data_IF_029603063625
#
_entry.id   IF_029603063625
#
_cell.length_a   1.000
_cell.length_b   1.000
_cell.length_c   1.000
_cell.angle_alpha   90.00
_cell.angle_beta   90.00
_cell.angle_gamma   90.00
#
_symmetry.space_group_name_H-M   'P 1'
#
loop_
_entity.id
_entity.type
_entity.pdbx_description
1 polymer ?
#
# COMPACT_ATOMS: atom_id res chain seq x y z
N UNK A 1 3.10 27.62 -18.55
CA UNK A 1 2.36 26.76 -17.33
C UNK A 1 1.75 25.66 -17.56
N UNK A 2 2.17 24.63 -17.15
CA UNK A 2 1.95 22.89 -17.23
C UNK A 2 1.00 22.10 -15.94
N UNK A 3 -0.13 21.49 -17.11
CA UNK A 3 -1.08 21.11 -15.77
C UNK A 3 -1.18 19.14 -15.68
N UNK A 4 -1.11 18.67 -14.24
CA UNK A 4 -1.30 17.62 -14.19
C UNK A 4 -2.29 17.06 -14.56
N UNK A 5 -3.62 17.36 -14.18
CA UNK A 5 -4.58 17.32 -13.96
C UNK A 5 -5.98 18.51 -14.41
N UNK A 6 -7.15 18.48 -15.03
CA UNK A 6 -7.95 19.43 -15.41
C UNK A 6 -9.23 19.14 -14.96
N UNK A 7 -10.18 20.29 -14.49
CA UNK A 7 -11.61 20.32 -14.83
C UNK A 7 -12.44 20.40 -15.39
N UNK A 8 -14.05 20.68 -15.70
CA UNK A 8 -14.45 21.08 -16.28
C UNK A 8 -14.33 22.46 -16.57
N UNK A 9 -13.60 23.32 -15.66
CA UNK A 9 -13.75 24.75 -15.76
C UNK A 9 -13.29 25.27 -17.21
N UNK A 10 -13.37 26.00 -17.67
CA UNK A 10 -12.62 26.06 -19.11
C UNK A 10 -11.93 27.69 -19.02
N UNK A 11 -11.74 27.96 -17.41
CA UNK A 11 -10.04 29.06 -17.28
C UNK A 11 -9.28 28.43 -16.57
N UNK A 12 -9.09 27.28 -16.31
CA UNK A 12 -7.85 26.60 -15.83
C UNK A 12 -7.16 27.04 -14.17
N UNK A 13 -7.78 27.69 -13.49
CA UNK A 13 -8.21 28.49 -12.46
C UNK A 13 -7.50 27.48 -11.27
N UNK A 14 -8.57 26.12 -11.65
CA UNK A 14 -8.40 25.05 -10.49
C UNK A 14 -8.31 23.99 -11.31
N UNK A 15 -7.26 24.33 -12.27
CA UNK A 15 -6.41 22.92 -12.75
C UNK A 15 -5.34 23.02 -11.92
N UNK A 16 -5.36 21.43 -11.53
CA UNK A 16 -3.97 21.12 -10.93
C UNK A 16 -2.19 21.15 -11.72
N UNK A 17 -1.53 22.38 -11.18
CA UNK A 17 -0.50 22.34 -11.70
C UNK A 17 0.64 21.47 -11.45
N UNK A 18 1.45 21.09 -12.90
CA UNK A 18 2.46 19.53 -12.72
C UNK A 18 3.22 19.51 -11.95
N UNK A 19 4.07 21.04 -11.95
CA UNK A 19 5.15 20.65 -10.69
C UNK A 19 4.18 20.70 -9.11
N UNK A 20 3.12 20.92 -8.70
CA UNK A 20 2.65 20.64 -7.64
C UNK A 20 1.97 19.04 -7.30
N UNK A 21 1.92 18.49 -8.63
CA UNK A 21 1.07 17.31 -8.40
C UNK A 21 2.59 16.66 -8.44
N UNK A 22 4.00 16.34 -9.09
CA UNK A 22 5.02 15.82 -8.85
C UNK A 22 5.73 15.83 -7.79
N UNK A 23 6.15 17.33 -7.04
CA UNK A 23 5.80 17.37 -5.99
C UNK A 23 5.32 16.59 -4.56
N UNK A 24 3.64 16.80 -4.87
CA UNK A 24 3.29 16.13 -4.05
C UNK A 24 3.03 14.19 -3.65
N UNK A 25 3.84 14.01 -5.07
CA UNK A 25 3.58 12.66 -5.29
C UNK A 25 4.84 12.26 -4.74
N UNK A 26 5.93 12.82 -4.82
CA UNK A 26 7.21 12.46 -4.33
C UNK A 26 7.25 12.72 -3.07
N UNK A 27 6.96 13.65 -1.89
CA UNK A 27 6.89 13.56 -0.59
C UNK A 27 5.98 12.28 -0.30
N UNK A 28 4.58 12.28 -0.93
CA UNK A 28 3.59 10.60 -0.64
C UNK A 28 4.53 9.72 -0.79
N UNK A 29 5.36 9.58 -1.65
CA UNK A 29 6.31 8.33 -2.14
C UNK A 29 6.88 7.91 -1.02
N UNK A 30 7.67 9.22 -1.27
CA UNK A 30 9.08 9.26 0.01
C UNK A 30 8.56 8.97 1.39
N UNK A 31 7.53 9.25 1.79
CA UNK A 31 7.20 8.68 3.26
C UNK A 31 6.42 7.09 3.13
N UNK A 32 6.06 6.87 2.32
CA UNK A 32 5.59 5.98 1.91
C UNK A 32 6.75 4.31 2.23
N UNK A 33 7.95 4.82 1.42
CA UNK A 33 9.40 4.16 0.98
C UNK A 33 10.10 4.09 2.65
N UNK A 34 9.80 5.54 3.53
CA UNK A 34 10.56 5.71 4.55
C UNK A 34 10.82 4.45 5.55
N UNK A 35 9.67 3.65 6.09
CA UNK A 35 9.64 2.64 6.39
C UNK A 35 10.35 0.79 5.97
N UNK A 36 11.32 1.43 4.81
CA UNK A 36 11.61 0.69 4.12
C UNK A 36 13.15 0.99 3.66
N UNK A 37 13.96 2.37 4.16
CA UNK A 37 14.66 2.98 3.63
C UNK A 37 14.80 3.33 2.21
N UNK A 38 13.73 4.05 2.27
CA UNK A 38 13.98 3.73 0.50
C UNK A 38 13.20 5.23 -0.14
N UNK A 39 13.55 5.94 0.62
CA UNK A 39 12.50 7.72 0.49
C UNK A 39 13.71 8.18 -0.50
N UNK A 40 14.49 8.22 -0.36
CA UNK A 40 15.21 8.70 -1.69
C UNK A 40 14.96 8.19 -3.47
N UNK A 41 15.16 7.43 -3.37
CA UNK A 41 14.51 6.78 -4.42
C UNK A 41 13.29 6.59 -4.66
N UNK A 42 12.05 6.58 -4.00
CA UNK A 42 11.00 6.58 -3.93
C UNK A 42 10.86 8.06 -4.56
N UNK A 43 11.48 9.20 -3.86
CA UNK A 43 11.07 10.78 -3.96
C UNK A 43 11.43 11.56 -5.70
N UNK A 44 12.45 10.58 -6.21
CA UNK A 44 13.36 10.75 -7.37
C UNK A 44 12.08 9.97 -8.40
N UNK A 45 11.67 8.94 -8.16
CA UNK A 45 10.20 8.22 -8.57
C UNK A 45 8.82 9.24 -8.83
N UNK A 46 8.75 9.72 -7.81
CA UNK A 46 7.79 10.04 -7.66
C UNK A 46 7.85 11.97 -8.70
N UNK A 47 9.11 12.67 -8.69
CA UNK A 47 9.36 14.03 -9.31
C UNK A 47 9.25 13.59 -10.87
N UNK A 48 9.55 12.42 -11.17
CA UNK A 48 10.43 11.95 -12.34
C UNK A 48 9.02 11.76 -13.47
N UNK A 49 8.20 10.61 -12.87
CA UNK A 49 7.35 9.68 -13.15
C UNK A 49 6.37 10.45 -14.16
N UNK A 50 6.29 11.53 -13.90
CA UNK A 50 5.19 12.80 -15.39
C UNK A 50 5.28 13.46 -15.92
N UNK A 51 7.22 13.45 -16.06
CA UNK A 51 7.61 15.01 -16.82
C UNK A 51 7.21 14.79 -18.37
N UNK A 52 6.55 13.41 -18.80
CA UNK A 52 6.24 13.71 -20.38
C UNK A 52 4.77 14.65 -20.46
N UNK A 53 4.29 14.76 -19.27
CA UNK A 53 3.33 15.71 -19.28
C UNK A 53 3.38 17.49 -19.47
N UNK A 54 4.67 17.50 -19.41
CA UNK A 54 5.32 18.75 -19.96
C UNK A 54 5.42 19.41 -21.46
N UNK A 55 4.76 18.33 -22.17
CA UNK A 55 4.90 18.31 -23.60
C UNK A 55 3.30 18.93 -23.97
N UNK A 56 3.52 19.56 -25.49
CA UNK A 56 2.63 20.27 -26.20
C UNK A 56 0.85 19.43 -25.95
N UNK A 57 1.32 18.40 -26.37
CA UNK A 57 0.52 17.17 -26.82
C UNK A 57 -0.60 17.07 -26.35
N UNK A 58 0.03 16.65 -24.29
CA UNK A 58 -0.33 16.18 -23.28
C UNK A 58 -1.50 17.23 -23.06
N UNK A 59 -0.79 18.84 -22.59
CA UNK A 59 -1.67 19.82 -22.46
C UNK A 59 -2.67 19.96 -23.54
N UNK A 60 -2.81 19.84 -24.72
CA UNK A 60 -3.78 19.71 -25.81
C UNK A 60 -4.87 18.66 -25.12
N UNK A 61 -4.20 17.55 -24.52
CA UNK A 61 -5.06 16.36 -24.94
C UNK A 61 -6.19 16.61 -22.96
N UNK A 62 -5.41 17.26 -22.17
CA UNK A 62 -6.23 17.79 -20.91
C UNK A 62 -7.39 19.16 -21.47
N UNK A 63 -7.32 19.55 -22.02
CA UNK A 63 -8.16 20.16 -23.29
C UNK A 63 -9.29 19.78 -23.99
N UNK A 64 -9.06 18.42 -23.79
CA UNK A 64 -9.96 17.13 -24.28
C UNK A 64 -9.70 17.29 -25.95
N UNK A 65 -8.56 17.46 -26.51
CA UNK A 65 -8.07 16.80 -27.77
C UNK A 65 -7.78 15.70 -27.87
N UNK A 66 -8.47 14.22 -28.26
CA UNK A 66 -8.63 13.03 -28.76
C UNK A 66 -7.31 12.52 -29.09
N UNK A 67 -6.11 12.96 -28.31
CA UNK A 67 -4.79 12.20 -28.36
C UNK A 67 -3.96 11.63 -27.75
N UNK A 68 -3.64 10.48 -27.78
CA UNK A 68 -2.61 9.38 -27.55
C UNK A 68 -1.40 10.33 -27.17
N UNK A 69 -0.73 10.48 -26.05
CA UNK A 69 -0.16 10.68 -25.34
C UNK A 69 0.70 9.61 -24.68
N UNK A 70 2.49 9.34 -24.80
CA UNK A 70 3.16 8.18 -24.21
C UNK A 70 3.79 9.53 -23.09
N UNK A 71 3.54 9.61 -21.80
CA UNK A 71 3.93 10.33 -21.35
C UNK A 71 5.11 9.22 -20.33
N UNK A 72 4.37 8.53 -19.69
CA UNK A 72 5.56 7.80 -19.14
C UNK A 72 6.95 7.45 -19.25
N UNK A 73 7.02 7.13 -20.20
CA UNK A 73 8.41 6.40 -21.18
C UNK A 73 9.54 8.00 -20.73
N UNK A 74 8.83 9.15 -21.17
CA UNK A 74 9.67 10.53 -20.92
C UNK A 74 10.45 10.27 -19.66
N UNK A 75 9.81 10.24 -18.19
CA UNK A 75 10.49 10.35 -17.17
C UNK A 75 11.17 8.93 -16.81
N UNK A 76 10.80 7.88 -17.21
CA UNK A 76 11.70 6.90 -17.41
C UNK A 76 13.42 6.66 -17.89
N UNK A 77 13.64 7.31 -19.16
CA UNK A 77 14.47 7.94 -19.79
C UNK A 77 15.30 9.04 -19.16
N UNK A 78 14.75 10.26 -18.62
CA UNK A 78 15.36 11.09 -17.76
C UNK A 78 16.12 10.11 -16.29
N UNK A 79 15.22 9.03 -15.60
CA UNK A 79 16.32 8.68 -15.09
C UNK A 79 16.83 7.64 -15.43
N UNK A 80 17.05 7.18 -16.08
CA UNK A 80 17.87 6.57 -17.09
C UNK A 80 19.67 7.65 -17.56
N UNK A 81 19.39 8.72 -18.07
CA UNK A 81 20.30 9.67 -17.82
C UNK A 81 20.69 10.00 -16.75
N UNK A 82 19.86 10.76 -15.53
CA UNK A 82 20.36 11.16 -14.22
C UNK A 82 21.39 10.09 -13.14
N UNK A 83 21.01 8.77 -13.81
CA UNK A 83 21.11 7.74 -12.23
C UNK A 83 22.02 6.72 -12.92
N UNK A 84 22.84 6.13 -11.95
CA UNK A 84 23.77 4.41 -12.60
C UNK A 84 22.20 3.83 -12.43
N UNK A 85 23.07 2.69 -13.35
CA UNK A 85 22.19 1.48 -13.80
C UNK A 85 21.29 0.41 -13.26
N UNK A 86 22.31 0.32 -11.58
CA UNK A 86 21.37 0.30 -10.57
C UNK A 86 19.88 0.65 -10.05
N UNK A 87 20.02 1.81 -9.95
CA UNK A 87 18.76 2.97 -9.48
C UNK A 87 17.85 3.30 -10.66
N UNK A 88 18.41 3.10 -11.78
CA UNK A 88 17.79 4.02 -13.12
C UNK A 88 16.86 2.69 -13.38
N UNK A 89 17.27 1.46 -13.50
CA UNK A 89 16.33 0.89 -13.59
C UNK A 89 15.38 0.17 -12.86
N UNK A 90 15.46 0.50 -11.49
CA UNK A 90 14.23 0.19 -10.93
C UNK A 90 13.25 1.56 -11.32
N UNK A 91 13.63 2.76 -11.23
CA UNK A 91 13.08 3.75 -11.52
C UNK A 91 12.55 3.70 -12.91
N UNK A 92 12.78 3.09 -14.27
CA UNK A 92 12.86 2.91 -14.94
C UNK A 92 11.38 2.35 -15.55
N UNK A 93 11.68 0.63 -14.70
CA UNK A 93 9.90 -0.15 -13.86
C UNK A 93 9.17 0.47 -13.46
N UNK A 94 9.41 1.39 -12.19
CA UNK A 94 8.42 1.96 -11.56
C UNK A 94 7.50 3.19 -12.28
N UNK A 95 7.98 3.78 -12.98
CA UNK A 95 7.78 4.62 -13.91
C UNK A 95 6.89 4.46 -15.06
N UNK A 96 7.57 3.51 -15.73
CA UNK A 96 6.67 3.07 -17.39
C UNK A 96 5.76 2.46 -16.58
N UNK A 97 5.40 1.52 -15.50
CA UNK A 97 4.21 0.84 -15.31
C UNK A 97 3.34 2.15 -14.22
N UNK A 98 3.26 2.62 -14.04
CA UNK A 98 2.62 3.72 -12.74
C UNK A 98 0.92 3.98 -13.83
N UNK A 99 0.57 3.37 -14.83
CA UNK A 99 -0.47 3.42 -15.18
C UNK A 99 -0.80 1.99 -16.02
N UNK A 100 0.09 1.28 -16.32
CA UNK A 100 -0.23 -0.15 -17.51
C UNK A 100 -0.03 -1.44 -16.72
N UNK A 101 0.54 -0.91 -15.47
CA UNK A 101 1.52 -2.18 -14.75
C UNK A 101 3.15 -2.24 -14.92
N UNK A 102 3.48 -2.74 -13.97
CA UNK A 102 4.70 -3.70 -14.21
C UNK A 102 4.96 -4.42 -15.51
N UNK A 103 5.78 -4.02 -16.76
CA UNK A 103 6.10 -4.97 -17.74
C UNK A 103 7.37 -6.21 -17.26
N UNK A 104 7.57 -6.72 -18.13
CA UNK A 104 8.74 -7.38 -18.22
C UNK A 104 9.57 -7.01 -18.53
N UNK A 105 11.15 -7.45 -18.32
CA UNK A 105 12.37 -6.78 -19.01
C UNK A 105 11.87 -7.10 -20.45
N UNK A 106 12.05 -8.04 -20.80
CA UNK A 106 11.42 -7.78 -22.51
C UNK A 106 12.57 -8.14 -23.71
N UNK A 107 12.29 -7.64 -24.78
CA UNK A 107 13.90 -7.47 -25.91
C UNK A 107 13.51 -6.46 -26.28
N UNK A 108 14.12 -5.92 -27.67
CA UNK A 108 14.02 -4.63 -28.77
C UNK A 108 12.46 -4.74 -29.08
N UNK A 109 12.21 -5.92 -28.71
CA UNK A 109 10.97 -5.93 -29.34
C UNK A 109 8.97 -6.30 -28.87
N UNK A 110 9.54 -6.27 -27.22
CA UNK A 110 8.46 -6.00 -26.13
C UNK A 110 8.77 -5.83 -25.22
N UNK A 111 8.17 -5.41 -24.50
CA UNK A 111 8.43 -5.24 -22.46
C UNK A 111 8.98 -4.21 -22.54
N UNK A 112 10.02 -3.93 -21.34
CA UNK A 112 10.55 -2.43 -21.03
C UNK A 112 11.18 -1.96 -21.53
N UNK A 113 12.62 -2.71 -22.47
CA UNK A 113 13.61 -2.72 -23.35
C UNK A 113 12.85 -1.98 -24.88
N UNK A 114 12.23 -1.89 -25.37
CA UNK A 114 11.10 -1.72 -26.23
C UNK A 114 10.82 -0.42 -26.26
N UNK A 115 9.69 -0.67 -24.57
CA UNK A 115 9.09 0.72 -24.39
C UNK A 115 10.17 2.09 -24.49
N UNK A 116 11.19 1.79 -23.51
CA UNK A 116 12.58 2.69 -23.20
C UNK A 116 13.05 3.07 -25.21
N UNK A 117 13.32 2.14 -25.80
CA UNK A 117 13.55 2.47 -27.33
C UNK A 117 12.72 3.16 -28.00
N UNK A 118 11.84 3.66 -27.64
CA UNK A 118 10.91 4.65 -28.01
C UNK A 118 11.11 5.98 -28.65
N UNK A 119 11.73 6.26 -30.09
CA UNK A 119 12.32 7.29 -30.37
C UNK A 119 10.96 8.76 -30.36
N UNK A 120 10.01 8.43 -30.27
CA UNK A 120 9.08 9.23 -30.68
C UNK A 120 8.22 9.34 -29.42
N UNK A 121 9.14 10.57 -28.45
CA UNK A 121 8.52 11.34 -27.20
C UNK A 121 8.11 12.62 -28.17
N UNK A 122 6.93 13.55 -27.56
CA UNK A 122 7.06 14.74 -27.72
C UNK A 122 7.80 15.23 -26.77
N UNK A 123 7.92 16.57 -27.12
CA UNK A 123 9.30 17.37 -26.96
C UNK A 123 8.22 17.88 -24.98
N UNK A 124 9.33 17.74 -24.30
CA UNK A 124 8.87 17.82 -22.49
C UNK A 124 10.29 18.09 -21.93
N UNK A 125 11.16 19.18 -22.84
CA UNK A 125 12.28 19.62 -22.16
C UNK A 125 12.01 20.91 -20.85
N UNK A 126 10.68 21.53 -21.05
CA UNK A 126 10.16 22.38 -19.95
C UNK A 126 10.06 21.82 -18.76
N UNK A 127 10.03 20.46 -18.68
CA UNK A 127 10.19 20.40 -16.90
C UNK A 127 11.60 20.95 -16.44
N UNK A 128 12.73 20.69 -17.16
CA UNK A 128 13.83 21.40 -16.26
C UNK A 128 13.85 22.62 -16.08
N UNK A 129 13.13 23.45 -15.88
CA UNK A 129 13.07 24.68 -15.51
C UNK A 129 12.31 24.88 -14.28
N UNK A 130 11.24 23.21 -14.04
CA UNK A 130 10.43 23.30 -12.86
C UNK A 130 11.07 22.37 -11.69
N UNK A 131 11.65 21.28 -12.52
CA UNK A 131 11.66 20.32 -11.32
C UNK A 131 13.35 19.83 -11.72
N UNK A 132 14.03 19.55 -10.50
CA UNK A 132 15.14 19.62 -10.08
C UNK A 132 15.39 18.13 -9.73
N UNK A 133 15.74 16.66 -10.53
CA UNK A 133 16.33 15.66 -9.90
C UNK A 133 17.37 15.62 -8.71
N UNK A 134 16.33 14.72 -7.44
CA UNK A 134 17.87 14.51 -6.34
C UNK A 134 18.75 13.94 -6.61
N UNK A 135 19.71 14.13 -5.73
CA UNK A 135 21.38 13.48 -6.28
C UNK A 135 21.14 11.94 -5.14
N UNK A 136 21.43 11.01 -5.96
CA UNK A 136 20.97 9.35 -5.17
C UNK A 136 22.57 9.26 -4.74
N UNK A 137 23.68 9.82 -5.08
CA UNK A 137 25.12 9.25 -5.28
C UNK A 137 25.36 8.88 -3.56
N UNK A 138 24.65 9.30 -2.43
CA UNK A 138 25.04 9.23 -1.03
C UNK A 138 23.58 7.58 -0.78
N UNK A 139 22.78 7.57 -1.50
CA UNK A 139 21.51 6.44 -1.00
C UNK A 139 22.55 5.09 -1.27
N UNK A 140 21.72 4.42 -0.51
CA UNK A 140 22.27 2.88 -0.05
C UNK A 140 21.14 1.84 0.21
N UNK A 141 21.13 1.21 -0.60
CA UNK A 141 19.22 0.15 -0.33
C UNK A 141 19.94 -0.52 1.11
N UNK A 142 19.09 -0.39 1.61
CA UNK A 142 19.52 -1.12 3.24
C UNK A 142 18.88 -2.92 2.85
N UNK A 143 18.24 -3.25 1.65
CA UNK A 143 17.65 -4.53 1.23
C UNK A 143 18.47 -5.88 1.61
N UNK A 144 18.52 -6.90 2.14
CA UNK A 144 19.64 -7.65 2.30
C UNK A 144 18.68 -9.54 1.37
N UNK A 145 19.78 -10.14 0.69
CA UNK A 145 19.23 -11.25 -0.15
C UNK A 145 18.70 -11.85 0.49
N UNK A 146 16.99 -12.22 0.52
CA UNK A 146 16.52 -13.30 1.22
C UNK A 146 17.12 -14.73 0.61
N UNK A 147 17.71 -15.68 1.61
CA UNK A 147 17.81 -17.07 0.92
C UNK A 147 19.16 -16.87 -0.14
N UNK A 148 19.55 -15.86 -1.05
CA UNK A 148 20.57 -15.92 -1.48
C UNK A 148 19.75 -15.72 -2.88
N UNK A 149 19.06 -14.88 -3.06
CA UNK A 149 17.94 -14.87 -4.40
C UNK A 149 17.90 -13.73 -4.60
N UNK A 150 19.32 -13.15 -4.53
CA UNK A 150 19.39 -11.12 -5.08
C UNK A 150 18.22 -10.62 -6.27
N UNK A 151 18.49 -11.65 -7.38
CA UNK A 151 17.07 -11.08 -8.35
C UNK A 151 15.99 -11.06 -7.81
N UNK A 152 15.02 -11.84 -7.11
CA UNK A 152 13.78 -11.97 -6.48
C UNK A 152 13.86 -10.75 -5.09
N UNK A 153 14.68 -10.38 -4.18
CA UNK A 153 14.69 -9.75 -3.34
C UNK A 153 14.70 -8.37 -4.57
N UNK A 154 15.43 -7.65 -5.33
CA UNK A 154 15.48 -6.88 -5.85
C UNK A 154 14.11 -6.61 -7.01
N UNK A 155 13.53 -7.68 -7.58
CA UNK A 155 12.09 -7.78 -8.50
C UNK A 155 11.07 -7.24 -7.03
N UNK A 156 11.10 -7.65 -5.80
CA UNK A 156 10.14 -7.14 -4.68
C UNK A 156 10.45 -5.98 -4.07
N UNK A 157 11.59 -5.46 -4.06
CA UNK A 157 11.82 -4.07 -3.75
C UNK A 157 11.43 -3.41 -4.60
N UNK A 158 11.56 -3.14 -5.87
CA UNK A 158 10.98 -2.70 -7.14
C UNK A 158 9.55 -3.21 -6.98
N UNK A 159 8.93 -3.62 -6.45
CA UNK A 159 7.30 -3.67 -6.59
C UNK A 159 7.40 -3.15 -5.53
N UNK A 160 7.70 -2.90 -4.10
CA UNK A 160 7.25 -2.01 -3.35
C UNK A 160 7.20 -0.67 -3.36
N UNK A 161 8.83 -0.31 -4.43
CA UNK A 161 8.38 0.79 -4.70
C UNK A 161 7.49 1.33 -5.46
N UNK A 162 7.10 0.62 -6.60
CA UNK A 162 6.07 1.18 -7.31
C UNK A 162 4.63 0.93 -6.66
N UNK A 163 4.60 0.35 -5.62
CA UNK A 163 3.61 0.53 -4.69
C UNK A 163 3.63 1.52 -3.93
N UNK A 164 4.59 2.29 -3.52
CA UNK A 164 4.74 3.70 -2.73
C UNK A 164 4.25 4.73 -4.21
N UNK A 165 4.79 4.92 -5.70
CA UNK A 165 4.38 5.32 -6.97
C UNK A 165 2.87 5.69 -6.60
N UNK A 166 2.53 4.40 -7.29
CA UNK A 166 1.30 4.39 -7.54
C UNK A 166 0.56 4.76 -6.84
N UNK A 167 0.28 4.57 -5.29
CA UNK A 167 -0.82 4.99 -4.33
C UNK A 167 -0.61 6.33 -4.08
N UNK A 168 1.05 6.95 -4.05
CA UNK A 168 0.98 8.62 -4.15
C UNK A 168 0.49 9.32 -5.16
N UNK A 169 1.05 8.85 -6.24
CA UNK A 169 0.02 9.26 -7.36
C UNK A 169 -1.45 9.24 -7.23
N UNK A 170 -1.95 7.91 -7.35
CA UNK A 170 -3.62 7.62 -6.85
C UNK A 170 -3.82 8.82 -5.73
N UNK A 171 -3.33 8.73 -4.68
CA UNK A 171 -3.78 9.66 -3.70
C UNK A 171 -3.65 11.45 -3.57
N UNK A 172 -2.83 11.70 -4.64
CA UNK A 172 -2.87 13.34 -5.11
C UNK A 172 -4.22 13.60 -5.87
N UNK A 173 -4.16 12.79 -6.95
CA UNK A 173 -5.13 13.02 -7.35
C UNK A 173 -7.01 12.65 -7.45
N UNK A 174 -6.47 11.99 -6.23
CA UNK A 174 -8.19 12.03 -5.16
C UNK A 174 -8.19 13.06 -4.53
N UNK A 175 -7.08 13.56 -3.88
CA UNK A 175 -7.47 14.99 -2.83
C UNK A 175 -7.66 16.49 -4.30
N UNK A 176 -7.29 16.03 -5.19
CA UNK A 176 -7.46 17.22 -6.01
C UNK A 176 -8.77 16.73 -6.79
N UNK A 177 -9.27 15.72 -7.23
CA UNK A 177 -10.58 15.28 -7.89
C UNK A 177 -11.69 15.24 -7.11
N UNK A 178 -11.20 15.11 -5.45
CA UNK A 178 -12.68 14.34 -4.73
C UNK A 178 -11.97 14.81 -3.25
N UNK A 179 -12.02 15.93 -2.88
CA UNK A 179 -11.41 16.04 -1.38
C UNK A 179 -11.87 15.99 -0.27
N UNK A 180 -13.46 15.35 -0.45
CA UNK A 180 -14.09 14.87 0.56
C UNK A 180 -14.48 13.47 0.74
N UNK A 181 -13.89 12.52 -0.82
CA UNK A 181 -13.74 11.19 -0.90
C UNK A 181 -12.01 11.11 0.01
N UNK A 182 -11.39 12.15 0.19
CA UNK A 182 -9.63 12.09 0.71
C UNK A 182 -9.88 12.28 1.73
N UNK A 183 -10.89 13.06 2.46
CA UNK A 183 -11.22 13.34 4.00
C UNK A 183 -11.51 12.32 4.66
N UNK A 184 -12.35 11.06 3.99
CA UNK A 184 -12.44 10.16 5.00
C UNK A 184 -11.61 8.75 5.14
N UNK A 185 -10.65 8.67 4.28
CA UNK A 185 -9.32 7.91 4.78
C UNK A 185 -8.76 8.31 6.26
N UNK A 186 -8.27 7.11 6.80
CA UNK A 186 -7.31 7.21 7.92
C UNK A 186 -8.36 7.76 9.49
N UNK A 187 -9.80 7.81 8.97
CA UNK A 187 -10.32 7.65 10.58
C UNK A 187 -10.02 6.58 11.20
N UNK A 188 -9.63 5.82 11.97
CA UNK A 188 -9.19 4.83 12.57
C UNK A 188 -8.59 5.01 13.75
N UNK A 189 -8.47 4.28 15.05
CA UNK A 189 -7.76 4.65 16.32
C UNK A 189 -6.91 4.25 16.48
N UNK A 190 -6.55 4.31 17.31
CA UNK A 190 -4.90 4.35 17.73
C UNK A 190 -5.01 2.65 17.89
N UNK A 191 -3.54 2.28 18.06
CA UNK A 191 -3.20 0.87 19.02
C UNK A 191 -3.78 0.44 20.32
N UNK A 192 -3.45 1.90 20.79
CA UNK A 192 -4.16 1.67 22.43
C UNK A 192 -4.94 1.56 22.60
N UNK A 193 -6.19 2.53 21.99
CA UNK A 193 -7.24 2.19 22.23
C UNK A 193 -8.02 0.95 21.52
N UNK A 194 -7.19 0.76 20.47
CA UNK A 194 -7.76 -1.15 19.83
C UNK A 194 -7.28 -1.82 20.80
N UNK A 195 -6.12 -2.29 21.72
CA UNK A 195 -5.39 -2.93 22.50
C UNK A 195 -6.51 -2.71 23.82
N UNK A 196 -6.91 -1.44 24.81
CA UNK A 196 -7.75 -1.09 25.41
C UNK A 196 -9.18 -2.33 25.08
N UNK A 197 -9.66 -1.60 24.13
CA UNK A 197 -11.22 -2.46 23.56
C UNK A 197 -10.72 -4.29 23.36
N UNK A 198 -9.90 -4.62 23.38
CA UNK A 198 -9.21 -5.84 23.15
C UNK A 198 -9.27 -6.69 24.97
N UNK A 199 -8.58 -5.96 25.31
CA UNK A 199 -8.82 -6.35 26.81
C UNK A 199 -10.19 -6.42 27.28
N UNK A 200 -11.05 -5.19 27.28
CA UNK A 200 -12.35 -4.85 27.96
C UNK A 200 -12.88 -6.51 27.41
N UNK A 201 -12.77 -6.86 25.72
CA UNK A 201 -13.33 -7.82 25.40
C UNK A 201 -13.00 -9.40 26.30
N UNK A 202 -11.75 -9.17 26.42
CA UNK A 202 -11.18 -10.78 26.94
C UNK A 202 -11.44 -10.67 28.60
N UNK A 203 -11.50 -9.65 29.78
CA UNK A 203 -11.57 -9.66 30.74
C UNK A 203 -13.26 -10.18 30.74
N UNK A 204 -13.80 -9.96 29.70
CA UNK A 204 -15.93 -9.77 29.44
C UNK A 204 -15.85 -11.86 29.44
N UNK A 205 -15.01 -11.71 28.39
CA UNK A 205 -15.05 -13.65 28.07
C UNK A 205 -14.52 -14.29 29.08
N UNK A 206 -13.59 -14.05 29.71
CA UNK A 206 -12.69 -15.06 30.43
C UNK A 206 -13.74 -14.92 32.06
N UNK A 207 -14.23 -13.48 32.30
CA UNK A 207 -15.17 -13.65 33.79
C UNK A 207 -16.77 -14.47 33.71
N UNK A 208 -16.75 -15.04 32.16
CA UNK A 208 -18.11 -15.16 31.68
C UNK A 208 -18.11 -16.98 31.80
N UNK A 209 -16.76 -17.47 31.70
CA UNK A 209 -16.30 -18.90 31.13
C UNK A 209 -16.55 -19.64 32.42
N UNK A 210 -17.63 -20.71 32.16
CA UNK A 210 -16.74 -22.01 33.55
C UNK A 210 -15.05 -22.49 32.90
N UNK A 211 -15.22 -22.33 34.31
CA UNK A 211 -13.37 -23.07 34.97
C UNK A 211 -13.82 -24.79 34.30
N UNK A 212 -13.43 -24.99 33.10
CA UNK A 212 -13.63 -26.53 32.59
C UNK A 212 -12.11 -26.36 32.51
N UNK A 213 -11.22 -27.62 32.12
CA UNK A 213 -10.52 -28.14 32.11
C UNK A 213 -9.77 -27.14 30.66
N UNK A 214 -10.76 -27.54 29.60
CA UNK A 214 -10.23 -26.58 28.35
C UNK A 214 -9.92 -25.22 28.45
N UNK A 215 -10.88 -24.57 29.00
CA UNK A 215 -10.65 -23.39 29.78
C UNK A 215 -9.72 -22.82 30.20
N UNK A 216 -8.91 -23.51 31.42
CA UNK A 216 -7.73 -23.47 31.52
C UNK A 216 -6.79 -23.65 30.55
N UNK A 217 -6.60 -24.64 29.65
CA UNK A 217 -5.77 -24.66 28.55
C UNK A 217 -5.95 -23.52 27.56
N UNK A 218 -6.94 -22.98 27.49
CA UNK A 218 -7.21 -21.60 26.65
C UNK A 218 -6.51 -20.69 27.23
N UNK A 219 -7.24 -20.16 28.83
CA UNK A 219 -6.06 -19.15 29.50
C UNK A 219 -4.85 -19.22 29.34
N UNK A 220 -4.39 -19.85 29.87
CA UNK A 220 -2.81 -20.37 29.59
C UNK A 220 -2.13 -20.06 27.88
N UNK A 221 -3.18 -20.60 26.79
CA UNK A 221 -2.28 -20.66 25.69
C UNK A 221 -2.54 -18.71 25.52
N UNK A 222 -2.71 -18.13 25.53
CA UNK A 222 -3.50 -16.71 25.76
C UNK A 222 -2.66 -15.80 26.32
N UNK A 223 -2.25 -16.56 27.53
CA UNK A 223 -1.45 -15.86 28.19
C UNK A 223 0.35 -16.36 27.45
N UNK A 224 0.56 -17.10 27.33
CA UNK A 224 1.65 -17.52 26.66
C UNK A 224 2.06 -16.65 25.65
N UNK A 225 0.57 -16.52 24.47
CA UNK A 225 0.96 -15.48 23.25
C UNK A 225 1.24 -14.04 23.58
N UNK A 226 0.32 -13.47 24.95
CA UNK A 226 0.78 -12.22 25.43
C UNK A 226 2.37 -12.03 25.95
N UNK A 227 2.86 -12.61 26.72
CA UNK A 227 4.07 -13.25 27.22
C UNK A 227 5.19 -13.12 25.91
N UNK A 228 4.83 -13.86 25.47
CA UNK A 228 5.97 -14.19 23.57
C UNK A 228 6.01 -12.76 22.72
N UNK A 229 5.03 -11.91 23.08
CA UNK A 229 4.74 -10.77 22.29
C UNK A 229 6.11 -10.07 22.61
N UNK A 230 6.95 -9.70 23.87
CA UNK A 230 7.99 -9.01 23.69
C UNK A 230 9.22 -9.22 23.31
N UNK A 231 8.93 -10.74 22.94
CA UNK A 231 10.30 -11.25 22.02
C UNK A 231 10.29 -10.23 20.68
N UNK A 232 11.77 -10.36 20.14
CA UNK A 232 12.15 -9.79 19.39
C UNK A 232 11.53 -9.68 17.82
N UNK A 233 11.25 -9.01 16.78
CA UNK A 233 10.71 -9.20 15.57
C UNK A 233 11.09 -10.49 14.64
N UNK A 234 10.26 -11.35 14.63
CA UNK A 234 11.09 -12.54 13.69
C UNK A 234 9.88 -13.39 13.25
N UNK A 235 9.45 -14.62 13.33
CA UNK A 235 8.97 -15.43 12.36
C UNK A 235 8.45 -16.06 14.12
N UNK A 236 7.05 -16.32 14.12
CA UNK A 236 6.54 -17.21 15.10
C UNK A 236 5.87 -18.35 14.70
N UNK A 237 5.28 -19.64 15.56
CA UNK A 237 4.78 -20.33 15.34
C UNK A 237 4.10 -20.42 16.42
N UNK A 238 2.37 -20.54 16.02
CA UNK A 238 1.38 -21.16 17.11
C UNK A 238 0.56 -22.26 16.61
N UNK A 239 0.87 -23.66 17.69
CA UNK A 239 0.84 -24.60 17.32
C UNK A 239 -0.69 -25.59 18.30
N UNK A 240 -1.54 -24.68 17.93
CA UNK A 240 -2.55 -25.04 18.96
C UNK A 240 -3.74 -26.03 18.26
N UNK A 241 -4.37 -27.26 19.15
CA UNK A 241 -5.61 -27.87 18.37
C UNK A 241 -7.05 -26.74 18.13
N UNK A 242 -7.68 -27.56 17.53
CA UNK A 242 -8.60 -26.66 16.94
C UNK A 242 -9.05 -26.86 17.96
N UNK A 243 -10.74 -25.37 18.11
CA UNK A 243 -11.09 -24.90 19.15
C UNK A 243 -10.12 -24.30 20.12
N UNK A 244 -8.89 -24.38 20.65
CA UNK A 244 -7.64 -23.98 21.64
C UNK A 244 -7.79 -22.91 21.80
N UNK A 245 -8.33 -21.66 20.91
CA UNK A 245 -8.58 -20.60 20.99
C UNK A 245 -7.09 -19.35 20.04
N UNK A 246 -7.01 -20.28 19.01
CA UNK A 246 -6.19 -19.58 18.08
C UNK A 246 -6.21 -18.09 18.13
N UNK A 247 -7.34 -17.64 17.44
CA UNK A 247 -8.19 -16.42 16.69
C UNK A 247 -7.68 -15.91 17.59
N UNK A 248 -7.83 -15.26 19.31
CA UNK A 248 -8.01 -14.33 20.08
C UNK A 248 -6.52 -14.11 20.61
N UNK A 249 -6.10 -15.64 20.61
CA UNK A 249 -4.54 -15.64 21.07
C UNK A 249 -3.51 -15.04 20.17
N UNK A 250 -3.78 -15.09 18.95
CA UNK A 250 -2.57 -14.54 18.12
C UNK A 250 -3.19 -13.24 17.72
N UNK A 251 -4.30 -12.72 17.60
CA UNK A 251 -4.73 -11.81 18.05
C UNK A 251 -3.91 -10.41 19.24
N UNK A 252 -4.17 -11.03 20.66
CA UNK A 252 -3.32 -10.94 21.69
C UNK A 252 -1.84 -10.28 21.35
N UNK A 253 -1.47 -11.22 20.93
CA UNK A 253 0.09 -11.33 20.34
C UNK A 253 0.36 -10.47 19.27
N UNK A 254 -0.48 -10.05 18.64
CA UNK A 254 -0.01 -9.17 17.53
C UNK A 254 -0.55 -7.51 17.83
N UNK A 255 -1.47 -7.22 18.68
CA UNK A 255 -1.22 -6.13 19.43
C UNK A 255 -0.43 -5.79 20.49
N UNK A 256 -0.11 -6.66 21.01
CA UNK A 256 1.26 -6.54 22.00
C UNK A 256 2.27 -6.59 21.21
N UNK A 257 2.41 -6.97 20.14
CA UNK A 257 3.86 -6.96 19.91
C UNK A 257 3.44 -5.87 18.65
N UNK A 258 2.73 -5.23 18.26
CA UNK A 258 2.50 -4.07 17.84
C UNK A 258 2.93 -2.96 18.10
N UNK A 259 2.48 -2.33 19.13
CA UNK A 259 2.34 -1.74 20.10
C UNK A 259 4.19 -1.48 21.27
N UNK A 260 4.64 -3.34 21.29
CA UNK A 260 6.06 -2.83 21.44
C UNK A 260 7.16 -2.34 20.69
N UNK A 261 7.04 -2.97 19.85
CA UNK A 261 8.01 -2.67 18.30
C UNK A 261 7.63 -1.52 17.69
N UNK A 262 6.56 -0.38 17.38
CA UNK A 262 6.28 0.68 17.04
C UNK A 262 5.93 0.28 15.65
N UNK A 263 5.10 -1.48 15.65
CA UNK A 263 4.46 -1.20 13.73
C UNK A 263 3.12 -0.56 13.92
N UNK A 264 2.64 -0.73 12.69
CA UNK A 264 1.62 0.04 12.32
C UNK A 264 0.77 -0.58 11.91
N UNK A 265 0.60 -1.98 11.58
CA UNK A 265 -0.77 -2.66 10.58
C UNK A 265 -0.75 -4.06 11.75
N UNK A 266 -2.04 -4.29 11.13
CA UNK A 266 -2.22 -6.35 11.45
C UNK A 266 -2.87 -6.94 10.23
N UNK A 267 -1.76 -7.94 9.99
CA UNK A 267 -2.74 -8.39 8.82
C UNK A 267 -3.20 -9.94 9.35
N UNK A 268 -4.01 -10.03 9.06
CA UNK A 268 -4.96 -11.55 9.81
C UNK A 268 -5.41 -12.23 8.48
N UNK A 269 -4.37 -13.25 7.48
CA UNK A 269 -4.55 -13.94 6.23
C UNK A 269 -5.42 -15.35 6.47
N UNK A 270 -6.49 -15.53 5.66
CA UNK A 270 -7.00 -16.85 6.05
C UNK A 270 -6.88 -18.09 4.72
N UNK A 271 -7.16 -19.05 4.82
CA UNK A 271 -7.24 -19.83 4.17
C UNK A 271 -8.30 -20.24 2.98
N UNK A 272 -9.84 -20.02 3.89
CA UNK A 272 -10.84 -20.66 3.62
C UNK A 272 -11.92 -19.35 3.72
N UNK A 273 -12.65 -19.35 2.60
CA UNK A 273 -13.97 -17.57 2.60
C UNK A 273 -14.89 -17.77 3.92
N UNK A 274 -15.26 -19.27 4.11
CA UNK A 274 -16.11 -19.32 4.96
C UNK A 274 -15.42 -18.86 6.54
N UNK A 275 -14.70 -18.77 6.58
CA UNK A 275 -13.98 -18.66 7.99
C UNK A 275 -13.99 -17.05 8.48
N UNK A 276 -13.40 -16.36 7.00
CA UNK A 276 -12.88 -14.50 6.93
C UNK A 276 -14.18 -14.14 7.73
N UNK A 277 -15.59 -14.00 6.87
CA UNK A 277 -16.46 -13.44 7.49
C UNK A 277 -16.44 -13.47 9.23
N UNK A 278 -17.01 -15.04 9.43
CA UNK A 278 -16.77 -15.20 11.05
C UNK A 278 -15.61 -14.25 11.67
N UNK A 279 -14.65 -14.83 11.35
CA UNK A 279 -13.49 -14.17 12.24
C UNK A 279 -13.45 -12.34 11.92
N UNK A 280 -13.65 -11.50 11.03
CA UNK A 280 -14.05 -10.13 10.77
C UNK A 280 -15.40 -9.57 11.23
N UNK A 281 -16.15 -10.40 11.24
CA UNK A 281 -17.32 -10.28 12.10
C UNK A 281 -16.68 -9.64 13.92
N UNK A 282 -16.29 -11.21 14.50
CA UNK A 282 -15.79 -11.13 15.92
C UNK A 282 -14.86 -10.01 15.97
N UNK A 283 -13.66 -9.70 15.16
CA UNK A 283 -12.73 -8.26 14.95
C UNK A 283 -13.63 -6.80 15.13
N UNK A 284 -14.73 -6.77 14.00
CA UNK A 284 -15.59 -5.89 13.85
C UNK A 284 -15.75 -5.19 15.66
N UNK A 285 -16.74 -6.54 15.87
CA UNK A 285 -17.74 -6.11 17.08
C UNK A 285 -16.52 -6.00 18.48
N UNK A 286 -15.05 -6.38 18.35
CA UNK A 286 -14.06 -5.89 19.21
C UNK A 286 -13.82 -4.50 18.90
N UNK A 287 -13.22 -4.23 17.88
CA UNK A 287 -12.75 -2.76 17.43
C UNK A 287 -13.84 -2.12 16.71
N UNK A 288 -14.49 -1.89 16.07
CA UNK A 288 -15.36 -1.13 15.32
C UNK A 288 -14.98 -1.37 14.43
N UNK A 289 -16.40 -1.58 13.22
CA UNK A 289 -16.23 -1.18 12.02
C UNK A 289 -15.27 -0.48 11.33
N UNK A 290 -14.86 0.46 11.88
CA UNK A 290 -13.66 1.45 11.13
C UNK A 290 -12.08 0.92 10.98
N UNK A 291 -11.99 0.01 12.23
CA UNK A 291 -11.23 -0.56 12.40
C UNK A 291 -10.31 -2.42 11.80
N UNK A 292 -11.77 -2.38 10.86
CA UNK A 292 -11.18 -3.98 10.45
C UNK A 292 -11.70 -3.90 9.12
N UNK A 293 -10.98 -4.39 8.28
CA UNK A 293 -11.23 -4.16 6.86
C UNK A 293 -11.11 -5.29 6.27
N UNK A 294 -12.70 -6.02 5.87
CA UNK A 294 -12.67 -7.30 5.35
C UNK A 294 -12.41 -7.14 3.94
N UNK A 295 -11.62 -7.86 3.29
CA UNK A 295 -11.07 -7.98 1.83
C UNK A 295 -10.59 -9.09 0.95
N UNK A 296 -11.70 -9.34 0.27
CA UNK A 296 -11.82 -10.96 -1.23
C UNK A 296 -12.74 -10.31 -1.36
N UNK A 297 -12.85 -11.34 -2.83
CA UNK A 297 -13.54 -11.36 -4.19
C UNK A 297 -14.95 -11.09 -3.86
N UNK A 298 -15.46 -11.71 -2.69
CA UNK A 298 -16.96 -12.31 -2.42
C UNK A 298 -17.81 -11.10 -1.19
N UNK A 299 -16.57 -10.22 -0.69
CA UNK A 299 -16.73 -9.22 0.02
C UNK A 299 -17.87 -7.84 -0.54
N UNK A 300 -18.84 -7.81 0.00
CA UNK A 300 -19.56 -6.36 -0.08
C UNK A 300 -19.77 -5.31 0.86
N UNK A 301 -19.03 -4.54 0.91
CA UNK A 301 -19.36 -3.24 1.96
C UNK A 301 -20.37 -2.95 2.67
N UNK A 302 -21.48 -2.70 1.62
CA UNK A 302 -22.97 -2.40 1.97
C UNK A 302 -23.75 -3.47 3.11
N UNK A 303 -23.08 -4.49 2.96
CA UNK A 303 -23.76 -5.46 4.10
C UNK A 303 -22.78 -5.41 5.30
N UNK A 304 -22.74 -4.61 5.72
CA UNK A 304 -21.69 -4.12 7.02
C UNK A 304 -22.69 -3.20 7.63
N UNK A 305 -23.15 -3.43 9.10
CA UNK A 305 -24.24 -2.80 9.85
C UNK A 305 -23.75 -1.39 10.45
N UNK A 306 -23.69 -0.56 10.12
CA UNK A 306 -23.14 0.99 11.20
C UNK A 306 -24.18 1.60 11.11
N UNK A 307 -24.02 2.96 12.43
CA UNK A 307 -24.99 4.20 12.43
C UNK A 307 -25.02 5.26 10.56
N UNK A 308 -23.78 5.11 10.03
CA UNK A 308 -23.42 5.44 8.84
C UNK A 308 -23.12 4.70 7.84
N UNK A 309 -23.79 3.92 7.64
CA UNK A 309 -23.63 3.13 6.11
C UNK A 309 -23.17 3.04 4.75
N UNK A 310 -23.35 4.67 4.55
CA UNK A 310 -22.89 5.17 3.30
C UNK A 310 -21.08 5.71 3.45
N UNK A 311 -21.77 6.31 4.54
CA UNK A 311 -19.77 6.44 5.19
C UNK A 311 -18.90 5.74 4.91
N UNK A 312 -19.47 4.85 5.56
CA UNK A 312 -18.74 3.29 6.32
C UNK A 312 -17.79 2.59 4.64
N UNK A 313 -19.58 2.50 4.19
CA UNK A 313 -18.71 1.46 2.66
C UNK A 313 -17.83 2.41 2.20
N UNK A 314 -18.01 4.08 1.87
CA UNK A 314 -16.72 4.36 0.54
C UNK A 314 -15.84 4.49 1.56
N UNK A 315 -15.57 4.46 3.30
CA UNK A 315 -14.61 4.41 3.89
C UNK A 315 -13.74 3.00 3.57
N UNK A 316 -14.43 1.68 3.64
CA UNK A 316 -13.90 0.50 3.15
C UNK A 316 -13.51 0.26 1.97
N UNK A 317 -14.32 0.74 1.08
CA UNK A 317 -14.00 0.68 -0.74
C UNK A 317 -12.40 1.37 -0.99
N UNK A 318 -12.13 2.53 -0.36
CA UNK A 318 -11.16 3.41 -0.25
C UNK A 318 -9.65 2.76 0.15
N UNK A 319 -10.39 2.04 1.32
CA UNK A 319 -9.36 1.25 2.51
C UNK A 319 -8.98 0.13 2.06
N UNK A 320 -9.59 -0.09 0.91
CA UNK A 320 -9.18 -2.15 0.48
C UNK A 320 -8.84 -1.49 -0.84
N UNK A 321 -8.15 -0.50 -1.41
CA UNK A 321 -7.17 0.18 -2.63
C UNK A 321 -6.16 -0.11 -1.97
N UNK A 322 -5.39 0.41 -0.94
CA UNK A 322 -4.25 0.42 -0.61
C UNK A 322 -3.95 -0.24 0.58
N UNK A 323 -4.70 -0.96 1.32
CA UNK A 323 -4.84 -1.32 2.66
C UNK A 323 -4.63 -0.37 3.78
N UNK A 324 -5.39 0.91 3.85
CA UNK A 324 -4.67 1.81 4.86
C UNK A 324 -5.55 1.64 6.35
N UNK A 325 -5.56 0.51 6.94
CA UNK A 325 -6.33 0.68 8.16
C UNK A 325 -5.83 -0.58 8.88
N UNK A 326 -5.94 -0.27 10.25
CA UNK A 326 -5.15 -1.09 11.27
C UNK A 326 -5.00 -2.53 11.17
N UNK A 327 -6.13 -3.21 11.14
CA UNK A 327 -6.44 -4.04 10.86
C UNK A 327 -6.85 -4.91 9.61
N UNK A 328 -6.22 -5.78 8.80
CA UNK A 328 -7.16 -6.05 7.65
C UNK A 328 -7.11 -7.32 7.88
N UNK A 329 -8.53 -8.22 7.77
CA UNK A 329 -8.82 -9.07 7.50
C UNK A 329 -8.65 -9.82 6.03
N UNK A 330 -7.76 -10.58 5.58
CA UNK A 330 -7.94 -11.02 3.95
C UNK A 330 -7.50 -12.84 3.52
N UNK A 331 -8.00 -13.11 2.73
CA UNK A 331 -7.62 -14.44 2.27
C UNK A 331 -5.63 -14.75 1.91
N UNK A 332 -5.60 -16.04 1.89
CA UNK A 332 -4.30 -16.45 1.27
C UNK A 332 -4.07 -16.06 0.25
N UNK A 333 -5.41 -15.89 -1.28
CA UNK A 333 -5.21 -15.58 -2.52
C UNK A 333 -5.00 -14.14 -2.82
N UNK A 334 -5.80 -13.76 -2.06
CA UNK A 334 -5.92 -11.77 -2.19
C UNK A 334 -4.52 -11.54 -1.69
N UNK A 335 -4.14 -12.04 -0.46
CA UNK A 335 -2.65 -12.05 -0.06
C UNK A 335 -2.12 -11.89 -0.85
N UNK A 336 -1.08 -13.56 -1.35
CA UNK A 336 -0.39 -13.75 -2.46
C UNK A 336 -0.33 -13.15 -3.29
N UNK A 337 -1.82 -12.64 -4.20
CA UNK A 337 -1.86 -12.23 -5.28
C UNK A 337 -1.62 -10.81 -5.62
N UNK A 338 -1.42 -10.15 -4.38
CA UNK A 338 -1.56 -8.47 -4.35
C UNK A 338 0.63 -8.57 -4.20
N UNK A 339 1.11 -9.34 -3.72
CA UNK A 339 2.48 -9.84 -3.49
C UNK A 339 3.06 -10.06 -4.77
N UNK A 340 2.73 -10.65 -5.76
CA UNK A 340 3.23 -11.57 -7.03
C UNK A 340 2.21 -10.73 -8.39
N UNK A 341 1.33 -9.49 -8.38
CA UNK A 341 0.92 -9.27 -9.42
C UNK A 341 1.90 -7.84 -9.96
N UNK A 342 1.48 -8.05 -11.33
CA UNK A 342 2.09 -6.47 -12.15
C UNK A 342 1.09 -5.28 -12.21
N UNK A 343 -0.35 -5.68 -11.96
CA UNK A 343 -1.46 -4.36 -12.06
C UNK A 343 -1.22 -3.61 -11.05
N UNK A 344 -1.12 -2.30 -11.34
CA UNK A 344 -1.72 -1.00 -10.98
C UNK A 344 -2.61 -1.54 -9.53
N UNK A 345 -3.73 -1.91 -9.76
CA UNK A 345 -4.57 -1.90 -8.29
C UNK A 345 -4.00 -3.09 -7.36
N UNK A 346 -3.80 -4.33 -7.96
CA UNK A 346 -3.31 -5.17 -7.12
C UNK A 346 -2.20 -4.94 -6.20
N UNK A 347 -1.10 -3.64 -7.07
CA UNK A 347 0.19 -3.61 -6.33
C UNK A 347 0.07 -2.22 -5.34
N UNK A 348 -0.91 -1.54 -5.50
CA UNK A 348 -1.00 0.01 -4.65
C UNK A 348 -1.13 -0.56 -3.86
N UNK A 349 -1.49 -1.30 -2.67
CA UNK A 349 -1.60 -2.10 -0.74
C UNK A 349 -0.43 -2.53 -0.54
N UNK A 350 0.80 -2.93 -1.43
CA UNK A 350 1.57 -3.93 -0.92
C UNK A 350 2.76 -3.00 -0.10
N UNK A 351 3.04 -1.92 -0.24
CA UNK A 351 3.98 -1.05 0.73
C UNK A 351 3.12 -0.66 2.17
N UNK A 352 1.74 -0.77 2.50
CA UNK A 352 0.99 -0.90 4.21
C UNK A 352 1.97 -2.03 4.12
N UNK A 353 2.05 -2.94 4.03
CA UNK A 353 3.02 -4.77 4.52
C UNK A 353 4.09 -3.90 5.13
N UNK A 354 4.73 -3.19 5.20
CA UNK A 354 5.72 -2.41 5.95
C UNK A 354 5.50 -2.46 7.31
N UNK A 355 6.77 -2.75 8.54
CA UNK A 355 6.27 -2.53 9.27
C UNK A 355 4.73 -3.43 10.36
N UNK A 356 4.07 -3.91 9.57
CA UNK A 356 3.13 -5.01 10.15
C UNK A 356 3.36 -6.32 10.92
N UNK A 357 3.08 -6.99 11.56
CA UNK A 357 2.47 -7.83 11.67
C UNK A 357 1.44 -8.78 11.07
N UNK A 358 2.20 -10.09 10.47
CA UNK A 358 1.21 -10.87 9.38
C UNK A 358 1.04 -12.20 10.18
N UNK A 359 -0.11 -12.45 10.14
CA UNK A 359 -0.54 -13.86 11.24
C UNK A 359 -1.17 -14.61 9.57
N UNK A 360 -0.98 -15.65 9.34
CA UNK A 360 -0.72 -16.79 9.02
C UNK A 360 -1.85 -17.85 9.43
N UNK A 361 -3.14 -17.71 9.50
CA UNK A 361 -3.82 -18.49 9.99
C UNK A 361 -4.42 -20.00 9.41
#
# INVERSE_FOLDING_TARGET
>A
MYYAHSTDAPNKQDWQLLSVHLQNVADIASDFADTFHASDIAYAGGLLHDVGKYSVDFQRRLEGARIRVDHSTAGAREARAFYPKQFSRILEYIITGHHGGLLNYGSSESGLEERLGNRFLPDYSAYRDEIQAPDLAGFRPTVRPVQKRAGFTIAFYTRMLYSCLVDADSLDAEAFSDPAAASVRRRYESFETLSRKFDEHMVTLLSGAEETPINRQRRGIFEQCREMAALPQQMFTLTVPTGGGKTLSSMAFALEHVQRHGLERIFYVIPYTSIIEQNAAVFRKIFGSRNVLEHHSNFDPSTVSDDDVESLEQYLKLSAENWDVPITVTTNVQFFESLFSNKRSRCRKIHNLSRSVIILD
#
